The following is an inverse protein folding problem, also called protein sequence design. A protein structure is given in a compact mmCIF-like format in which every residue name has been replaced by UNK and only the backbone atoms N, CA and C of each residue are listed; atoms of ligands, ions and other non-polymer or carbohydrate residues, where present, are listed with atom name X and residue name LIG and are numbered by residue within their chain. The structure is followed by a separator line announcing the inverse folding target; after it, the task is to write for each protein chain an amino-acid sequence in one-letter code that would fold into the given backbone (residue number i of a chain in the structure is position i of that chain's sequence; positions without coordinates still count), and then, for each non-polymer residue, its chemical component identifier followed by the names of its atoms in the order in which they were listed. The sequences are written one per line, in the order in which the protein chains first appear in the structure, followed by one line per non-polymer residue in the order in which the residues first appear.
data_IF_640622920850
#
_entry.id   IF_640622920850
#
_cell.length_a   1.000
_cell.length_b   1.000
_cell.length_c   1.000
_cell.angle_alpha   90.00
_cell.angle_beta   90.00
_cell.angle_gamma   90.00
#
_symmetry.space_group_name_H-M   'P 1'
#
loop_
_entity.id
_entity.type
_entity.pdbx_description
1 polymer ?
#
# COMPACT_ATOMS: atom_id res chain seq x y z
N UNK A 1 12.47 21.49 2.35
CA UNK A 1 12.02 20.80 3.56
C UNK A 1 12.46 19.20 3.47
N UNK A 2 12.91 18.63 4.65
CA UNK A 2 12.87 17.13 4.67
C UNK A 2 11.96 16.66 5.83
N UNK A 3 11.52 15.37 5.35
CA UNK A 3 10.77 14.06 6.32
C UNK A 3 11.76 13.72 6.98
N UNK A 4 12.27 13.71 7.92
CA UNK A 4 12.45 12.72 8.90
C UNK A 4 11.39 11.57 9.50
N UNK A 5 11.70 10.22 9.56
CA UNK A 5 11.69 9.67 10.45
C UNK A 5 12.07 9.77 12.25
N UNK A 6 11.93 9.45 13.11
CA UNK A 6 12.07 9.87 14.43
C UNK A 6 13.68 9.20 14.48
N UNK A 7 14.19 8.00 13.06
CA UNK A 7 15.52 7.08 13.13
C UNK A 7 16.33 7.61 11.93
N UNK A 8 17.31 8.59 11.79
CA UNK A 8 17.91 8.51 10.47
C UNK A 8 18.29 7.84 9.20
N UNK A 9 16.85 7.43 8.70
CA UNK A 9 17.48 6.53 7.58
C UNK A 9 15.83 7.12 6.04
N UNK A 10 16.48 7.24 5.08
CA UNK A 10 15.89 7.80 3.63
C UNK A 10 15.19 6.33 3.07
N UNK A 11 14.85 5.47 4.33
CA UNK A 11 13.83 4.71 3.61
C UNK A 11 12.49 5.15 3.85
N UNK A 12 12.17 4.26 2.51
CA UNK A 12 10.38 4.42 1.68
C UNK A 12 10.07 4.32 3.18
N UNK A 13 8.59 5.33 3.31
CA UNK A 13 7.90 5.10 4.78
C UNK A 13 6.60 3.54 4.36
N UNK A 14 6.92 2.83 5.27
CA UNK A 14 5.96 1.87 4.94
C UNK A 14 4.83 1.17 5.77
N UNK A 15 4.39 1.02 5.58
CA UNK A 15 2.87 0.55 6.45
C UNK A 15 2.02 -0.94 5.65
N UNK A 16 1.60 -1.99 6.45
CA UNK A 16 0.53 -3.08 6.02
C UNK A 16 -0.39 -2.50 5.73
N UNK A 17 -1.38 -2.84 4.73
CA UNK A 17 -2.67 -2.80 4.52
C UNK A 17 -3.87 -3.02 5.93
N UNK A 18 -4.81 -1.84 6.63
CA UNK A 18 -5.02 -2.24 7.48
C UNK A 18 -4.50 -1.88 8.71
N UNK A 19 -2.95 -1.01 9.09
CA UNK A 19 -2.46 -0.87 10.03
C UNK A 19 -2.22 0.30 9.15
N UNK A 20 -1.63 1.11 10.67
CA UNK A 20 -1.34 2.55 10.37
C UNK A 20 0.12 2.63 11.27
N UNK A 21 0.83 3.59 10.14
CA UNK A 21 2.24 3.79 10.46
C UNK A 21 2.60 5.18 11.14
N UNK A 22 3.81 5.35 12.08
CA UNK A 22 4.18 6.54 12.55
C UNK A 22 3.88 7.48 11.98
N UNK A 23 3.60 8.73 12.35
CA UNK A 23 3.30 10.34 11.14
C UNK A 23 5.52 10.48 10.91
N UNK A 24 4.98 10.83 9.99
CA UNK A 24 6.41 11.66 9.44
C UNK A 24 6.12 13.06 9.46
N UNK A 25 7.18 13.92 10.35
CA UNK A 25 7.28 15.06 10.28
C UNK A 25 8.17 15.83 9.39
N UNK A 26 7.48 17.04 9.28
CA UNK A 26 8.46 17.88 8.19
C UNK A 26 9.97 18.44 9.26
N UNK A 27 10.66 18.78 8.58
CA UNK A 27 11.53 18.76 9.22
C UNK A 27 12.43 19.99 8.50
N UNK A 28 12.96 21.06 8.92
CA UNK A 28 13.43 22.38 8.55
C UNK A 28 14.96 21.90 8.32
N UNK A 29 15.76 21.66 6.71
CA UNK A 29 17.18 21.28 6.83
C UNK A 29 17.66 22.82 7.41
N UNK A 30 18.89 22.59 8.41
CA UNK A 30 19.82 24.16 8.96
C UNK A 30 19.95 24.76 7.62
N UNK A 31 20.37 24.38 6.40
CA UNK A 31 20.75 24.97 5.68
C UNK A 31 20.09 26.11 4.79
N UNK A 32 18.41 26.31 5.44
CA UNK A 32 18.09 27.63 5.02
C UNK A 32 17.76 28.43 6.07
N UNK A 33 19.26 29.37 6.65
CA UNK A 33 18.58 30.59 7.35
C UNK A 33 17.65 31.29 6.68
N UNK A 34 16.73 31.64 5.96
CA UNK A 34 16.09 32.76 5.52
C UNK A 34 14.42 32.04 6.01
N UNK A 35 14.43 31.01 6.24
CA UNK A 35 12.91 30.95 6.95
C UNK A 35 12.61 30.28 8.54
N UNK A 36 12.72 31.69 9.25
CA UNK A 36 12.70 31.54 10.67
C UNK A 36 10.66 31.03 11.75
N UNK A 37 9.94 30.81 10.18
CA UNK A 37 9.12 30.78 10.55
C UNK A 37 8.73 29.13 9.78
N UNK A 38 7.75 28.44 10.65
CA UNK A 38 6.81 27.16 10.35
C UNK A 38 5.75 28.04 9.15
N UNK A 39 5.72 27.10 8.03
CA UNK A 39 4.67 27.32 6.85
C UNK A 39 3.13 27.66 7.64
N UNK A 40 2.80 28.45 7.03
CA UNK A 40 0.93 28.06 7.76
C UNK A 40 -0.10 27.02 7.16
N UNK A 41 0.49 26.69 5.97
CA UNK A 41 -0.89 25.77 5.51
C UNK A 41 0.18 24.73 4.52
N UNK A 42 -0.01 23.74 4.31
CA UNK A 42 0.34 22.20 3.70
C UNK A 42 -0.47 21.94 2.36
N UNK A 43 0.23 21.19 1.46
CA UNK A 43 -0.77 20.76 0.18
C UNK A 43 0.12 20.10 -0.08
N UNK A 44 -0.31 19.11 -0.82
CA UNK A 44 0.60 18.05 -1.71
C UNK A 44 0.02 17.52 -3.10
N UNK A 45 0.78 17.45 -4.12
CA UNK A 45 0.50 16.71 -5.34
C UNK A 45 1.56 15.08 -5.30
N UNK A 46 0.28 13.80 -5.34
CA UNK A 46 0.68 12.66 -5.36
C UNK A 46 1.05 12.03 -6.76
N UNK A 47 2.01 10.71 -7.16
CA UNK A 47 1.67 10.08 -8.34
C UNK A 47 1.95 8.81 -8.19
N UNK A 48 1.22 7.77 -8.46
CA UNK A 48 1.81 6.44 -8.08
C UNK A 48 2.41 5.97 -9.62
N UNK A 49 3.65 4.89 -8.97
CA UNK A 49 4.42 4.36 -10.27
C UNK A 49 3.35 3.40 -10.96
N UNK A 50 2.90 2.57 -10.36
CA UNK A 50 1.24 1.57 -10.89
C UNK A 50 0.53 2.35 -11.63
N UNK A 51 0.44 3.29 -11.79
CA UNK A 51 -0.86 4.14 -12.56
C UNK A 51 -1.91 4.41 -12.12
N UNK A 52 -2.58 3.74 -11.47
CA UNK A 52 -3.61 4.36 -10.74
C UNK A 52 -3.80 5.61 -10.01
N UNK A 53 -4.89 6.17 -10.00
CA UNK A 53 -5.13 7.66 -9.78
C UNK A 53 -5.14 7.78 -8.08
N UNK A 54 -4.08 8.89 -8.25
CA UNK A 54 -4.09 9.47 -6.36
C UNK A 54 -4.55 10.34 -6.80
N UNK A 55 -5.38 11.05 -5.34
CA UNK A 55 -6.10 12.37 -4.92
C UNK A 55 -5.62 12.78 -3.94
N UNK A 56 -5.33 13.87 -3.50
CA UNK A 56 -4.74 14.45 -2.36
C UNK A 56 -6.10 15.59 -1.92
N UNK A 57 -7.28 15.22 -1.19
CA UNK A 57 -8.83 15.95 -0.80
C UNK A 57 -7.88 17.33 0.03
N UNK A 58 -7.83 18.22 -0.56
CA UNK A 58 -7.18 19.40 0.16
C UNK A 58 -7.65 20.17 1.57
N UNK A 59 -9.37 19.67 1.29
CA UNK A 59 -9.72 20.18 2.69
C UNK A 59 -10.00 19.36 3.75
N UNK A 60 -9.45 17.96 3.78
CA UNK A 60 -9.73 17.05 4.50
C UNK A 60 -8.10 16.28 5.06
N UNK A 61 -7.17 16.56 3.94
CA UNK A 61 -5.83 16.05 3.72
C UNK A 61 -5.80 14.44 3.66
N UNK A 62 -6.90 13.85 3.10
CA UNK A 62 -7.03 12.92 3.59
C UNK A 62 -6.53 12.12 1.63
N UNK A 63 -5.52 11.58 1.67
CA UNK A 63 -5.06 11.09 -0.13
C UNK A 63 -5.49 9.95 0.15
N UNK A 64 -5.78 9.83 -1.25
CA UNK A 64 -7.04 8.16 -1.51
C UNK A 64 -6.12 7.50 -2.80
N UNK A 65 -6.26 6.46 -3.23
CA UNK A 65 -5.86 5.87 -4.13
C UNK A 65 -6.77 4.38 -4.60
N UNK A 66 -7.09 5.44 -6.08
CA UNK A 66 -8.27 4.40 -6.36
C UNK A 66 -9.79 4.75 -5.55
N UNK A 67 -9.78 5.68 -4.94
CA UNK A 67 -10.96 6.25 -4.01
C UNK A 67 -10.63 5.43 -2.68
N UNK A 68 -9.69 4.33 -2.57
CA UNK A 68 -9.88 3.91 -0.58
C UNK A 68 -8.66 5.03 -0.37
N UNK A 69 -8.75 5.14 1.35
CA UNK A 69 -7.63 5.93 1.72
C UNK A 69 -6.50 5.11 1.98
N UNK A 70 -5.81 6.15 1.41
CA UNK A 70 -4.12 5.49 1.34
C UNK A 70 -3.18 6.43 2.95
N UNK A 71 -3.07 7.79 2.61
CA UNK A 71 -2.71 8.74 3.63
C UNK A 71 -3.50 9.72 4.02
N UNK A 72 -2.82 10.03 5.18
CA UNK A 72 -3.49 11.82 6.09
C UNK A 72 -2.45 12.89 5.74
N UNK A 73 -2.52 14.22 5.43
CA UNK A 73 -1.68 14.86 5.32
C UNK A 73 -2.83 16.10 6.83
N UNK A 74 -1.80 16.18 7.38
CA UNK A 74 -2.30 17.58 8.51
C UNK A 74 -1.83 18.67 7.58
N UNK A 75 -2.66 19.13 7.31
CA UNK A 75 -2.76 20.47 6.56
C UNK A 75 -2.24 21.96 7.04
N UNK A 76 -1.98 21.53 8.75
CA UNK A 76 -1.71 22.92 9.57
C UNK A 76 -0.38 22.51 9.95
N UNK A 77 0.38 21.46 9.91
CA UNK A 77 1.47 20.74 10.85
C UNK A 77 2.50 20.24 9.49
N UNK A 78 1.86 20.00 8.55
CA UNK A 78 2.85 19.42 7.24
C UNK A 78 2.99 17.60 7.83
N UNK A 79 2.41 17.15 9.27
CA UNK A 79 2.39 15.58 9.04
C UNK A 79 1.77 14.65 8.13
N UNK A 80 2.64 13.97 7.63
CA UNK A 80 2.27 12.75 6.93
C UNK A 80 2.03 11.21 7.64
N UNK A 81 0.80 10.82 7.77
CA UNK A 81 0.66 9.58 8.30
C UNK A 81 -0.11 8.89 7.61
N UNK A 82 0.58 7.60 7.08
CA UNK A 82 0.49 6.43 6.15
C UNK A 82 -0.50 5.31 6.56
N UNK A 83 -2.13 5.82 6.31
CA UNK A 83 -3.19 4.40 6.68
C UNK A 83 -3.93 4.11 5.69
N UNK A 84 -3.74 2.67 5.24
CA UNK A 84 -3.99 2.39 4.09
C UNK A 84 -4.93 1.51 4.62
N UNK A 85 -6.69 2.03 3.82
CA UNK A 85 -7.47 0.53 4.16
C UNK A 85 -7.49 -0.72 3.74
N UNK A 86 -8.27 -1.52 4.61
CA UNK A 86 -8.17 -2.86 4.33
C UNK A 86 -8.51 -3.31 2.65
N UNK A 87 -9.07 -2.47 2.10
CA UNK A 87 -10.40 -3.05 1.01
C UNK A 87 -9.16 -2.44 0.05
N UNK A 88 -7.98 -1.40 0.29
CA UNK A 88 -6.95 -1.20 -0.81
C UNK A 88 -6.39 -2.78 -1.31
N UNK A 89 -6.37 -3.61 -0.33
CA UNK A 89 -5.37 -5.22 -1.08
C UNK A 89 -6.28 -5.57 -2.22
N UNK A 90 -7.50 -5.11 -2.58
CA UNK A 90 -8.03 -5.56 -3.64
C UNK A 90 -7.96 -4.86 -5.45
N UNK A 91 -6.84 -3.63 -4.74
CA UNK A 91 -6.47 -3.13 -6.20
C UNK A 91 -5.21 -2.70 -6.05
N UNK A 92 -4.32 -3.52 -5.08
CA UNK A 92 -3.15 -3.71 -5.58
C UNK A 92 -2.76 -4.12 -6.58
N UNK A 93 -1.86 -3.77 -6.98
CA UNK A 93 -1.05 -4.19 -8.13
C UNK A 93 -0.35 -5.78 -8.46
N UNK A 94 -0.70 -6.45 -9.44
CA UNK A 94 -0.37 -7.79 -9.93
C UNK A 94 1.06 -7.56 -9.67
N UNK A 95 1.52 -8.50 -8.74
CA UNK A 95 3.35 -8.33 -7.84
C UNK A 95 3.70 -9.94 -8.52
N UNK A 96 4.65 -10.17 -8.72
CA UNK A 96 5.27 -11.29 -9.29
C UNK A 96 6.38 -11.76 -7.65
N UNK A 97 6.41 -10.58 -6.90
CA UNK A 97 6.93 -11.12 -5.58
C UNK A 97 6.16 -11.54 -4.83
N UNK A 98 6.45 -12.03 -3.25
CA UNK A 98 6.08 -12.24 -2.02
C UNK A 98 4.85 -11.67 -1.72
N UNK A 99 4.93 -10.26 -1.54
CA UNK A 99 3.63 -9.23 -0.75
C UNK A 99 3.64 -8.58 -2.28
N UNK A 100 2.41 -7.95 -2.34
CA UNK A 100 2.31 -6.76 -3.58
C UNK A 100 3.09 -5.30 -2.44
N UNK A 101 3.66 -4.42 -3.09
CA UNK A 101 3.64 -3.21 -3.06
C UNK A 101 3.23 -2.66 -3.73
N UNK A 102 2.52 -1.43 -3.28
CA UNK A 102 1.75 -0.05 -3.70
C UNK A 102 2.81 1.00 -3.26
N UNK A 103 2.99 1.56 -4.49
CA UNK A 103 4.20 2.68 -4.03
C UNK A 103 3.29 4.27 -4.77
N UNK A 104 3.83 5.28 -3.81
CA UNK A 104 3.35 6.65 -4.35
C UNK A 104 4.21 7.74 -4.11
N UNK A 105 4.68 8.95 -4.69
CA UNK A 105 5.72 9.48 -4.58
C UNK A 105 4.67 10.62 -4.77
N UNK A 106 4.79 11.46 -3.80
CA UNK A 106 4.11 12.94 -2.91
C UNK A 106 5.34 14.13 -2.75
N UNK A 107 4.93 14.79 -3.54
CA UNK A 107 5.30 16.28 -3.23
C UNK A 107 4.91 16.96 -2.50
N UNK A 108 5.01 17.01 -1.28
CA UNK A 108 4.27 18.46 -0.31
C UNK A 108 4.73 19.95 -0.42
N UNK A 109 3.95 21.04 -0.43
CA UNK A 109 4.12 22.09 -0.47
C UNK A 109 3.86 22.90 0.90
N UNK A 110 4.89 23.65 1.67
CA UNK A 110 4.61 24.56 2.75
C UNK A 110 4.45 25.87 2.16
N UNK A 111 3.30 26.02 2.35
CA UNK A 111 2.84 27.65 1.81
C UNK A 111 3.00 28.40 2.83
N UNK A 112 3.45 30.06 3.09
CA UNK A 112 3.57 31.05 3.81
C UNK A 112 2.29 31.76 3.14
N UNK A 113 1.31 32.63 4.14
CA UNK A 113 0.82 33.20 3.52
C UNK A 113 1.07 34.73 4.69
N UNK A 114 1.10 35.50 3.74
CA UNK A 114 1.52 37.23 4.00
C UNK A 114 -0.11 37.97 4.48
N UNK A 115 0.01 38.37 5.45
CA UNK A 115 -1.16 39.37 5.24
C UNK A 115 -1.18 40.77 4.71
N UNK A 116 -2.50 41.02 4.19
CA UNK A 116 -3.49 40.85 4.05
C UNK A 116 -3.86 39.42 3.11
N UNK A 117 -3.03 39.58 1.98
CA UNK A 117 -3.51 38.68 1.03
C UNK A 117 -2.31 38.07 -0.09
N UNK A 118 -0.84 38.38 0.47
CA UNK A 118 0.09 37.52 -0.09
C UNK A 118 0.15 36.09 -0.13
N UNK A 119 0.38 35.70 -0.92
CA UNK A 119 0.96 34.39 -1.88
C UNK A 119 2.20 34.91 -1.51
N UNK A 120 2.76 34.02 -0.13
CA UNK A 120 4.59 34.35 -0.10
C UNK A 120 5.29 33.10 -0.52
N UNK A 121 6.33 32.93 -0.42
CA UNK A 121 7.35 31.72 -0.71
C UNK A 121 6.91 30.15 -0.79
N UNK A 122 7.53 29.43 -1.22
CA UNK A 122 6.84 28.08 -0.99
C UNK A 122 7.63 27.22 -0.80
N UNK A 123 7.92 26.18 0.04
CA UNK A 123 8.53 25.41 0.43
C UNK A 123 8.27 24.05 0.14
N UNK A 124 9.43 23.04 -0.77
CA UNK A 124 8.88 21.25 -1.17
C UNK A 124 9.53 20.72 0.00
N UNK A 125 9.26 19.20 -0.21
CA UNK A 125 10.02 18.45 -0.11
C UNK A 125 8.95 17.05 -1.06
N UNK A 126 9.93 16.03 -1.17
CA UNK A 126 9.59 14.53 -2.04
C UNK A 126 9.04 13.55 -0.49
N UNK A 127 8.29 13.00 -0.89
CA UNK A 127 7.71 11.21 0.13
C UNK A 127 7.75 10.38 -0.67
N UNK A 128 8.16 9.65 -0.43
CA UNK A 128 8.11 7.94 -0.54
C UNK A 128 6.98 7.48 0.44
N UNK A 129 6.29 6.85 0.07
CA UNK A 129 4.87 6.33 0.75
C UNK A 129 4.94 4.90 0.02
N UNK A 130 4.98 3.50 0.82
CA UNK A 130 4.38 2.58 0.36
C UNK A 130 3.73 1.51 1.11
N UNK A 131 2.61 1.23 0.39
CA UNK A 131 1.43 -0.02 1.29
C UNK A 131 1.98 -1.31 0.96
N UNK A 132 2.04 -2.32 1.98
CA UNK A 132 2.64 -3.55 1.20
C UNK A 132 1.15 -4.26 1.71
N UNK A 133 0.94 -5.84 0.96
CA UNK A 133 -0.37 -6.30 1.36
C UNK A 133 0.39 -7.00 2.59
N UNK A 134 -0.78 -7.44 3.67
CA UNK A 134 -0.59 -8.43 4.28
C UNK A 134 -0.56 -9.67 4.26
N UNK A 135 -0.72 -10.37 2.90
CA UNK A 135 -0.68 -11.57 2.32
C UNK A 135 0.41 -12.08 2.12
N UNK A 136 1.12 -12.92 2.09
CA UNK A 136 2.50 -13.17 1.82
C UNK A 136 2.59 -14.37 1.23
N UNK A 137 2.56 -14.85 0.00
CA UNK A 137 2.44 -15.82 -0.96
C UNK A 137 3.82 -16.53 -0.82
N UNK A 138 4.41 -17.83 -0.16
CA UNK A 138 5.24 -18.29 0.11
C UNK A 138 5.43 -19.91 -0.54
N UNK A 139 6.53 -20.59 -1.23
CA UNK A 139 6.39 -21.50 -2.09
C UNK A 139 6.52 -22.94 -0.91
N UNK A 140 5.31 -24.19 -1.18
CA UNK A 140 5.49 -25.01 -0.02
C UNK A 140 5.73 -26.23 -0.91
N UNK A 141 6.60 -26.46 -0.76
CA UNK A 141 6.91 -28.40 -0.99
C UNK A 141 6.38 -29.73 -0.81
N UNK A 142 5.39 -29.50 0.53
CA UNK A 142 4.64 -30.62 0.74
C UNK A 142 3.37 -30.06 1.14
N UNK A 143 2.46 -30.20 0.50
CA UNK A 143 0.93 -29.22 0.17
C UNK A 143 -0.34 -30.36 0.65
N UNK A 144 -0.66 -29.75 2.07
CA UNK A 144 -2.26 -30.49 2.02
C UNK A 144 -3.20 -30.41 1.39
N UNK A 145 -3.94 -31.64 2.14
CA UNK A 145 -5.67 -31.71 0.70
C UNK A 145 -6.26 -30.16 1.68
N UNK A 146 -7.26 -29.67 0.48
CA UNK A 146 -7.81 -28.69 0.74
C UNK A 146 -9.12 -29.06 -0.55
N UNK A 147 -10.25 -28.18 -0.18
CA UNK A 147 -11.07 -28.00 -0.85
C UNK A 147 -10.80 -26.85 -2.07
N UNK A 148 -11.25 -27.91 -3.45
CA UNK A 148 -10.26 -26.85 -4.54
C UNK A 148 -11.33 -26.29 -5.09
N UNK A 149 -11.36 -24.98 -5.22
CA UNK A 149 -12.24 -24.11 -6.50
C UNK A 149 -11.42 -23.99 -7.35
N UNK A 150 -11.60 -24.36 -8.42
CA UNK A 150 -11.15 -24.42 -9.97
C UNK A 150 -11.65 -23.35 -11.09
N UNK A 151 -10.99 -22.11 -11.74
CA UNK A 151 -11.02 -21.17 -12.64
C UNK A 151 -10.18 -21.31 -13.17
N UNK A 152 -10.66 -20.27 -14.79
CA UNK A 152 -9.36 -20.31 -15.91
C UNK A 152 -8.91 -18.75 -15.60
N UNK A 153 -7.63 -19.04 -15.48
CA UNK A 153 -6.68 -17.74 -15.41
C UNK A 153 -5.70 -17.66 -16.51
N UNK A 154 -5.12 -16.62 -16.88
CA UNK A 154 -4.75 -16.55 -18.01
C UNK A 154 -2.97 -16.85 -17.26
N UNK A 155 -2.65 -16.43 -16.17
CA UNK A 155 -1.30 -16.04 -15.73
C UNK A 155 -1.41 -16.55 -14.39
N UNK A 156 0.09 -16.82 -12.91
CA UNK A 156 0.45 -17.10 -11.85
C UNK A 156 -0.16 -15.60 -11.28
N UNK A 157 -0.18 -14.97 -11.62
CA UNK A 157 -0.12 -13.13 -11.06
C UNK A 157 -1.73 -13.59 -11.12
N UNK A 158 -2.34 -13.20 -11.97
CA UNK A 158 -3.77 -13.07 -12.21
C UNK A 158 -4.43 -14.46 -10.73
N UNK A 159 -4.26 -15.57 -11.12
CA UNK A 159 -4.21 -16.27 -10.17
C UNK A 159 -4.27 -15.77 -8.60
N UNK A 160 -2.83 -15.56 -8.17
CA UNK A 160 -2.88 -14.65 -6.90
C UNK A 160 -3.27 -13.70 -6.53
N UNK A 161 -3.95 -12.90 -7.35
CA UNK A 161 -4.79 -11.67 -7.19
C UNK A 161 -6.11 -12.24 -7.17
N UNK A 162 -6.71 -12.94 -7.96
CA UNK A 162 -7.91 -13.70 -7.11
C UNK A 162 -8.35 -14.50 -6.39
N UNK A 163 -7.08 -14.86 -5.81
CA UNK A 163 -6.98 -15.26 -4.56
C UNK A 163 -6.93 -14.36 -3.35
N UNK A 164 -5.74 -13.32 -3.49
CA UNK A 164 -5.93 -12.15 -2.67
C UNK A 164 -7.58 -11.38 -2.30
N UNK A 165 -8.35 -11.55 -3.67
CA UNK A 165 -9.91 -10.83 -3.95
C UNK A 165 -10.72 -11.72 -2.72
N UNK A 166 -10.26 -13.20 -2.42
CA UNK A 166 -11.54 -13.35 -1.72
C UNK A 166 -10.74 -13.97 -0.23
N UNK A 167 -11.63 -13.61 0.75
CA UNK A 167 -11.12 -13.62 1.82
C UNK A 167 -11.08 -15.31 2.59
N UNK A 168 -11.90 -16.10 1.61
CA UNK A 168 -11.87 -17.54 2.20
C UNK A 168 -10.27 -18.04 1.57
N UNK A 169 -9.68 -17.48 0.26
CA UNK A 169 -8.37 -18.21 0.05
C UNK A 169 -7.55 -18.22 0.34
N UNK A 170 -6.90 -18.97 1.23
CA UNK A 170 -5.81 -19.25 1.56
C UNK A 170 -4.57 -20.00 1.29
N UNK A 171 -4.49 -20.48 -0.06
CA UNK A 171 -4.03 -20.90 -0.98
C UNK A 171 -4.21 -20.73 -2.46
N UNK A 172 -3.32 -20.81 -3.18
CA UNK A 172 -3.70 -21.02 -4.79
C UNK A 172 -2.41 -21.77 -5.98
N UNK A 173 -2.41 -22.47 -6.54
CA UNK A 173 -1.90 -22.63 -7.88
C UNK A 173 -2.14 -23.02 -8.89
N UNK A 174 -1.05 -22.14 -9.64
CA UNK A 174 -1.60 -22.15 -11.06
C UNK A 174 -0.63 -22.97 -11.98
N UNK A 175 -1.45 -23.90 -12.80
CA UNK A 175 -0.86 -24.66 -14.20
C UNK A 175 -0.81 -24.31 -15.46
N UNK A 176 -0.16 -23.89 -16.36
CA UNK A 176 -0.77 -23.52 -17.52
C UNK A 176 -1.55 -22.11 -17.80
N UNK A 177 -2.53 -23.00 -18.01
CA UNK A 177 -3.88 -21.90 -17.67
C UNK A 177 -5.20 -22.16 -17.00
N UNK A 178 -5.08 -23.48 -15.88
CA UNK A 178 -5.67 -23.40 -14.73
C UNK A 178 -5.29 -22.88 -13.35
N UNK A 179 -6.34 -21.75 -13.07
CA UNK A 179 -6.38 -21.58 -11.31
C UNK A 179 -6.76 -22.33 -10.66
N UNK A 180 -6.56 -22.60 -9.26
CA UNK A 180 -6.64 -23.70 -8.51
C UNK A 180 -6.56 -22.54 -7.13
N UNK A 181 -7.68 -22.19 -6.90
CA UNK A 181 -7.87 -21.18 -4.82
C UNK A 181 -8.48 -22.60 -4.16
N UNK A 182 -7.92 -22.50 -2.91
CA UNK A 182 -8.08 -23.37 -2.13
C UNK A 182 -8.69 -22.34 -1.09
N UNK A 183 -10.12 -23.11 -0.41
CA UNK A 183 -10.45 -22.03 1.05
C UNK A 183 -10.65 -23.00 2.30
N UNK A 184 -9.99 -23.90 2.56
CA UNK A 184 -10.04 -24.74 3.48
C UNK A 184 -9.26 -25.76 3.63
N UNK A 185 -8.87 -26.23 4.48
CA UNK A 185 -7.97 -27.64 5.17
C UNK A 185 -9.21 -28.84 5.27
N UNK A 186 -8.73 -30.10 4.47
CA UNK A 186 -9.51 -30.87 4.32
C UNK A 186 -9.08 -32.34 5.63
N UNK A 187 -9.95 -32.33 6.22
CA UNK A 187 -9.57 -33.91 7.00
C UNK A 187 -9.84 -34.96 5.89
N UNK A 188 -8.55 -35.83 6.01
CA UNK A 188 -8.53 -36.50 4.46
C UNK A 188 -8.87 -37.67 4.13
N UNK A 189 -10.54 -37.90 4.44
CA UNK A 189 -10.94 -39.04 4.76
C UNK A 189 -12.18 -39.71 3.84
N UNK A 190 -13.44 -38.12 3.68
CA UNK A 190 -15.04 -38.61 3.48
C UNK A 190 -15.39 -37.72 2.31
N UNK A 191 -14.30 -36.16 1.93
CA UNK A 191 -14.81 -35.62 0.74
C UNK A 191 -14.74 -35.81 -0.87
N UNK A 192 -15.64 -35.73 -1.40
CA UNK A 192 -15.24 -36.08 -2.73
C UNK A 192 -14.42 -34.64 -3.81
N UNK A 193 -15.00 -33.66 -2.81
CA UNK A 193 -14.42 -32.25 -3.19
C UNK A 193 -13.02 -32.14 -2.80
N UNK A 194 -11.75 -32.70 -2.42
CA UNK A 194 -10.77 -33.23 -1.58
C UNK A 194 -9.91 -33.35 -2.67
N UNK A 195 -8.48 -32.78 -2.76
CA UNK A 195 -7.56 -32.95 -3.65
C UNK A 195 -6.25 -32.70 -3.21
N UNK A 196 -5.11 -33.45 -3.83
CA UNK A 196 -3.55 -32.49 -3.48
C UNK A 196 -3.58 -31.81 -4.13
N UNK A 197 -3.20 -30.92 -3.34
CA UNK A 197 -2.66 -29.72 -4.19
C UNK A 197 -1.28 -29.72 -4.98
N UNK A 198 -1.35 -30.25 -6.27
CA UNK A 198 -0.03 -30.21 -6.88
C UNK A 198 0.72 -28.70 -6.48
N UNK A 199 1.32 -28.60 -6.26
CA UNK A 199 2.37 -27.35 -5.67
C UNK A 199 1.40 -25.97 -5.11
N UNK A 200 1.29 -25.91 -4.17
CA UNK A 200 1.02 -24.71 -3.06
C UNK A 200 2.14 -23.37 -2.95
N UNK A 201 1.39 -22.33 -2.96
CA UNK A 201 1.83 -21.55 -2.38
C UNK A 201 1.31 -20.81 -1.13
N UNK A 202 1.37 -20.79 -0.22
CA UNK A 202 1.40 -20.83 1.27
C UNK A 202 0.75 -19.44 1.83
N UNK A 203 -0.04 -18.90 2.59
CA UNK A 203 0.22 -17.31 3.39
C UNK A 203 0.93 -17.85 4.26
N UNK A 204 1.25 -16.84 4.69
CA UNK A 204 2.74 -16.31 6.08
C UNK A 204 2.55 -15.15 6.73
#
# INVERSE_FOLDING_TARGET
MVYERGTNQSSPHKATVGQVAPALQPIHTRRSTLFFLPPTVFTGKCSSDDGGNVALDIVSGQGTYDGFAFFELDLTTGYVRLAPSEELASVMPVDTHARATLSISCKIFGLYQYLPFGVGSSIEAELFLNAQDDTCFVPVATPPHFHEVSETSSSAAECRQACRSDIACTYYSHQSTSCFRYTGLCDSSSSPSCSPAARLLLFA
#
